data_IF_196071700958
#
_entry.id   IF_196071700958
#
_cell.length_a   1.000
_cell.length_b   1.000
_cell.length_c   1.000
_cell.angle_alpha   90.00
_cell.angle_beta   90.00
_cell.angle_gamma   90.00
#
_symmetry.space_group_name_H-M   'P 1'
#
loop_
_entity.id
_entity.type
_entity.pdbx_description
1 polymer ?
#
# COMPACT_ATOMS: atom_id res chain seq x y z
N UNK A 1 -21.14 -17.11 -7.46
CA UNK A 1 -20.81 -15.33 -7.61
C UNK A 1 -19.70 -14.79 -8.05
N UNK A 2 -19.26 -14.30 -9.04
CA UNK A 2 -18.32 -13.58 -9.77
C UNK A 2 -18.10 -14.68 -10.94
N UNK A 3 -18.49 -15.50 -11.42
CA UNK A 3 -18.61 -16.59 -12.55
C UNK A 3 -19.01 -15.28 -13.97
N UNK A 4 -19.72 -14.73 -13.64
CA UNK A 4 -20.33 -14.06 -14.87
C UNK A 4 -18.74 -12.63 -14.96
N UNK A 5 -17.95 -12.75 -14.57
CA UNK A 5 -16.88 -11.56 -14.97
C UNK A 5 -17.11 -10.44 -13.62
N UNK A 6 -17.88 -10.43 -13.16
CA UNK A 6 -18.43 -9.24 -11.91
C UNK A 6 -17.79 -9.65 -10.70
N UNK A 7 -17.82 -8.52 -9.87
CA UNK A 7 -16.90 -8.52 -8.28
C UNK A 7 -18.27 -7.66 -7.63
N UNK A 8 -18.22 -8.16 -6.30
CA UNK A 8 -18.64 -7.29 -5.26
C UNK A 8 -18.17 -6.29 -4.79
N UNK A 9 -18.09 -5.00 -4.21
CA UNK A 9 -17.80 -4.07 -3.58
C UNK A 9 -18.34 -3.89 -2.14
N UNK A 10 -17.90 -2.54 -1.91
CA UNK A 10 -18.34 -2.13 -0.14
C UNK A 10 -20.15 -2.22 -0.44
N UNK A 11 -21.07 -2.37 0.33
CA UNK A 11 -22.40 -1.77 0.27
C UNK A 11 -23.18 -2.59 -0.70
N UNK A 12 -23.12 -3.84 -1.23
CA UNK A 12 -23.78 -4.54 -2.30
C UNK A 12 -23.51 -4.31 -3.25
N UNK A 13 -22.55 -2.98 -3.67
CA UNK A 13 -22.18 -2.61 -5.26
C UNK A 13 -21.77 -4.11 -5.92
N UNK A 14 -21.93 -3.90 -7.22
CA UNK A 14 -21.50 -4.72 -8.08
C UNK A 14 -20.86 -3.96 -9.35
N UNK A 15 -19.57 -4.63 -9.51
CA UNK A 15 -18.48 -3.94 -10.55
C UNK A 15 -17.57 -4.77 -11.29
N UNK A 16 -17.83 -4.82 -12.86
CA UNK A 16 -16.86 -5.87 -13.66
C UNK A 16 -15.33 -5.75 -12.84
N UNK A 17 -15.19 -7.11 -12.53
CA UNK A 17 -13.57 -7.46 -12.19
C UNK A 17 -12.42 -6.67 -12.87
N UNK A 18 -12.62 -6.50 -14.28
CA UNK A 18 -11.66 -5.25 -15.12
C UNK A 18 -12.20 -3.89 -14.67
N UNK A 19 -12.66 -3.32 -13.90
CA UNK A 19 -12.83 -2.29 -13.64
C UNK A 19 -11.70 -1.78 -12.81
N UNK A 20 -10.91 -0.06 -13.07
CA UNK A 20 -10.22 0.43 -12.67
C UNK A 20 -9.38 0.48 -11.05
N UNK A 21 -11.25 0.58 -10.88
CA UNK A 21 -11.09 0.05 -9.17
C UNK A 21 -10.89 -1.07 -8.38
N UNK A 22 -11.22 -2.12 -9.16
CA UNK A 22 -11.12 -3.47 -8.67
C UNK A 22 -9.74 -3.50 -8.71
N UNK A 23 -8.98 -3.01 -9.72
CA UNK A 23 -7.91 -3.47 -10.26
C UNK A 23 -6.96 -2.66 -9.27
N UNK A 24 -7.08 -1.10 -8.95
CA UNK A 24 -6.89 -0.73 -7.55
C UNK A 24 -6.85 -1.38 -6.78
N UNK A 25 -7.65 -1.48 -5.92
CA UNK A 25 -7.61 -2.34 -4.44
C UNK A 25 -7.13 -3.71 -4.71
N UNK A 26 -6.90 -4.55 -5.85
CA UNK A 26 -6.60 -5.63 -5.74
C UNK A 26 -4.94 -5.89 -5.89
N UNK A 27 -4.44 -4.79 -6.61
CA UNK A 27 -3.22 -4.12 -6.48
C UNK A 27 -2.80 -3.62 -5.04
N UNK A 28 -3.05 -3.36 -4.15
CA UNK A 28 -2.77 -3.30 -3.08
C UNK A 28 -3.20 -4.47 -1.90
N UNK A 29 -3.77 -5.15 -1.97
CA UNK A 29 -4.05 -6.29 -2.03
C UNK A 29 -2.98 -7.33 -2.16
N UNK A 30 -2.21 -7.23 -3.24
CA UNK A 30 -0.94 -8.19 -4.06
C UNK A 30 -0.38 -7.67 -2.85
N UNK A 31 0.18 -6.03 -3.18
CA UNK A 31 1.11 -5.74 -1.87
C UNK A 31 0.93 -5.83 -0.58
N UNK A 32 0.31 -5.83 -0.11
CA UNK A 32 -0.54 -6.06 1.47
C UNK A 32 0.27 -7.97 1.93
N UNK A 33 -0.09 -8.97 0.73
CA UNK A 33 0.39 -10.15 0.86
C UNK A 33 1.94 -10.18 0.54
N UNK A 34 2.47 -9.40 -0.23
CA UNK A 34 4.09 -9.40 -0.48
C UNK A 34 4.79 -9.33 1.01
N UNK A 35 3.98 -8.07 1.45
CA UNK A 35 4.50 -7.15 2.83
C UNK A 35 4.68 -8.86 3.51
N UNK A 36 3.44 -9.31 3.78
CA UNK A 36 3.10 -10.56 4.62
C UNK A 36 4.22 -11.99 4.73
N UNK A 37 4.90 -11.61 3.48
CA UNK A 37 6.13 -12.41 3.13
C UNK A 37 7.01 -11.78 3.61
N UNK A 38 7.83 -10.49 2.88
CA UNK A 38 8.96 -10.04 3.88
C UNK A 38 8.43 -10.32 5.47
N UNK A 39 7.39 -9.69 6.21
CA UNK A 39 7.71 -10.05 7.36
C UNK A 39 8.30 -11.17 7.93
N UNK A 40 8.22 -12.49 7.08
CA UNK A 40 8.50 -13.84 7.59
C UNK A 40 10.01 -14.02 6.78
N UNK A 41 10.55 -12.95 6.11
CA UNK A 41 11.78 -13.83 5.45
C UNK A 41 13.32 -13.41 6.23
N UNK A 42 13.12 -13.59 7.30
CA UNK A 42 14.70 -13.24 8.22
C UNK A 42 14.71 -11.87 8.34
N UNK A 43 13.84 -10.77 8.24
CA UNK A 43 14.26 -9.58 8.45
C UNK A 43 14.14 -9.13 10.05
N UNK A 44 14.96 -7.85 10.27
CA UNK A 44 14.80 -7.12 12.00
C UNK A 44 13.32 -7.31 12.27
N UNK A 45 13.55 -7.69 13.69
CA UNK A 45 12.21 -7.23 14.62
C UNK A 45 11.51 -6.14 14.48
N UNK A 46 12.15 -4.98 14.06
CA UNK A 46 12.05 -3.28 14.06
C UNK A 46 11.19 -2.95 12.12
N UNK A 47 12.09 -3.78 11.44
CA UNK A 47 11.22 -3.96 10.12
C UNK A 47 9.95 -4.68 10.51
N UNK A 48 9.66 -5.98 10.62
CA UNK A 48 8.30 -6.56 11.12
C UNK A 48 7.22 -5.79 11.52
N UNK A 49 7.75 -4.97 12.91
CA UNK A 49 6.76 -3.72 13.48
C UNK A 49 6.42 -2.88 12.46
N UNK A 50 7.47 -2.10 11.76
CA UNK A 50 7.06 -1.23 10.81
C UNK A 50 6.05 -1.61 9.81
N UNK A 51 6.54 -3.00 9.43
CA UNK A 51 5.73 -3.20 7.85
C UNK A 51 4.37 -3.53 8.92
N UNK A 52 4.06 -4.35 9.72
CA UNK A 52 3.02 -4.49 10.24
C UNK A 52 2.00 -3.05 10.26
N UNK A 53 2.37 -2.10 10.94
CA UNK A 53 2.05 -0.98 11.05
C UNK A 53 1.46 -0.37 9.95
N UNK A 54 2.45 -0.46 8.58
CA UNK A 54 2.17 -0.23 7.06
C UNK A 54 0.53 -1.36 6.96
N UNK A 55 0.77 -2.78 7.17
CA UNK A 55 -0.45 -3.61 6.38
C UNK A 55 -1.70 -3.22 7.04
N UNK A 56 -1.21 -3.12 8.23
CA UNK A 56 -2.73 -2.19 9.50
C UNK A 56 -3.52 -0.89 8.60
N UNK A 57 -2.73 -0.07 7.95
CA UNK A 57 -2.94 0.61 7.23
C UNK A 57 -3.63 0.41 6.07
N UNK A 58 -2.60 -0.19 4.91
CA UNK A 58 -2.98 -0.78 4.09
C UNK A 58 -4.81 -1.85 3.34
N UNK A 59 -5.13 -2.29 4.75
CA UNK A 59 -6.73 -2.84 5.01
C UNK A 59 -7.45 -1.96 4.78
N UNK A 60 -7.31 -0.66 5.26
CA UNK A 60 -8.23 0.60 5.53
C UNK A 60 -8.16 1.37 3.93
N UNK A 61 -7.15 1.32 3.53
CA UNK A 61 -7.09 1.68 1.92
C UNK A 61 -7.86 0.82 1.04
N UNK A 62 -7.65 -0.12 1.24
CA UNK A 62 -8.37 -1.59 0.67
C UNK A 62 -9.93 -1.17 0.78
N UNK A 63 -10.57 -0.96 1.61
CA UNK A 63 -12.09 -0.94 2.58
C UNK A 63 -12.22 0.18 1.40
N UNK A 64 -11.69 1.23 1.67
CA UNK A 64 -11.91 2.69 1.15
C UNK A 64 -11.87 2.85 -0.67
N UNK A 65 -10.97 2.37 -1.54
CA UNK A 65 -10.90 1.70 -2.63
C UNK A 65 -12.19 0.89 -2.65
N UNK A 66 -12.50 -0.42 -2.08
CA UNK A 66 -13.80 -1.07 -2.45
C UNK A 66 -15.06 -0.34 -2.25
N UNK A 67 -15.09 1.14 -1.79
CA UNK A 67 -15.87 1.56 -1.41
C UNK A 67 -16.59 2.57 -2.74
N UNK A 68 -17.58 3.03 -3.37
CA UNK A 68 -17.98 3.89 -4.24
C UNK A 68 -18.01 5.38 -3.48
N UNK A 69 -17.93 6.66 -4.02
CA UNK A 69 -17.55 7.77 -3.36
C UNK A 69 -18.87 8.21 -2.80
N UNK A 70 -20.08 7.82 -3.29
CA UNK A 70 -21.30 8.37 -3.00
C UNK A 70 -21.77 7.40 -1.49
N UNK A 71 -20.84 6.52 -1.34
CA UNK A 71 -21.00 5.71 -0.36
C UNK A 71 -20.16 5.50 0.85
N UNK A 72 -19.37 6.49 0.55
CA UNK A 72 -18.21 6.93 1.57
C UNK A 72 -18.61 7.35 3.04
N UNK A 73 -19.94 8.25 2.98
CA UNK A 73 -20.82 8.32 4.18
C UNK A 73 -21.22 7.32 4.98
N UNK A 74 -21.60 6.19 4.13
CA UNK A 74 -21.98 4.92 5.16
C UNK A 74 -20.97 4.13 5.91
N UNK A 75 -19.63 4.41 4.84
CA UNK A 75 -18.30 3.74 5.25
C UNK A 75 -17.97 4.65 6.61
N UNK A 76 -17.94 5.73 6.28
CA UNK A 76 -17.86 6.69 7.71
C UNK A 76 -18.31 6.69 8.79
N UNK A 77 -19.95 6.69 8.52
CA UNK A 77 -20.71 5.80 9.89
C UNK A 77 -20.41 4.28 10.42
N UNK A 78 -19.54 3.45 9.42
CA UNK A 78 -19.65 2.60 10.52
C UNK A 78 -18.11 2.55 11.41
N UNK A 79 -17.59 3.56 11.16
CA UNK A 79 -16.36 3.61 11.72
C UNK A 79 -14.44 2.77 11.10
N UNK A 80 -15.00 2.43 9.73
CA UNK A 80 -14.43 1.90 9.00
C UNK A 80 -13.05 2.54 8.82
N UNK A 81 -11.66 2.26 8.94
CA UNK A 81 -10.55 3.35 8.61
C UNK A 81 -10.03 3.67 6.85
N UNK A 82 -9.77 4.60 6.94
CA UNK A 82 -9.20 5.23 5.83
C UNK A 82 -7.99 5.68 6.23
N UNK A 83 -7.45 5.81 4.76
CA UNK A 83 -6.01 6.56 5.20
C UNK A 83 -5.98 8.20 5.53
N UNK A 84 -5.35 8.49 6.32
CA UNK A 84 -5.07 10.04 6.96
C UNK A 84 -3.63 10.54 6.17
N UNK A 85 -3.95 11.85 6.83
CA UNK A 85 -2.61 12.63 6.82
C UNK A 85 -1.83 12.20 8.03
N UNK A 86 -2.49 11.40 9.33
CA UNK A 86 -1.48 11.45 10.37
C UNK A 86 -0.71 9.55 10.02
N UNK A 87 -1.53 9.38 9.24
CA UNK A 87 -0.99 8.07 8.95
C UNK A 87 0.14 8.27 7.67
N UNK A 88 0.04 9.27 7.09
CA UNK A 88 1.26 9.97 5.63
C UNK A 88 2.41 10.15 6.63
N UNK A 89 1.97 11.04 7.83
CA UNK A 89 3.02 11.76 8.57
C UNK A 89 3.73 10.05 9.49
N UNK A 90 3.08 9.45 10.03
CA UNK A 90 3.26 8.48 10.88
C UNK A 90 4.54 7.54 9.98
N UNK A 91 3.82 7.26 8.59
CA UNK A 91 4.90 6.65 7.35
C UNK A 91 6.23 7.34 7.40
N UNK A 92 6.10 9.07 6.86
CA UNK A 92 7.35 9.65 7.25
C UNK A 92 8.32 9.63 8.55
N UNK A 93 7.93 9.82 9.65
CA UNK A 93 8.50 9.60 10.71
C UNK A 93 9.19 8.15 10.67
N UNK A 94 8.35 7.03 10.94
CA UNK A 94 9.40 5.83 10.73
C UNK A 94 10.20 5.75 9.80
N UNK A 95 10.21 6.64 8.78
CA UNK A 95 11.29 6.36 7.39
C UNK A 95 12.29 7.20 8.07
N UNK A 96 12.52 8.24 8.71
CA UNK A 96 13.64 9.04 9.14
C UNK A 96 14.01 8.25 10.41
N UNK A 97 13.57 7.52 10.85
CA UNK A 97 14.04 6.81 12.34
C UNK A 97 14.67 5.47 11.71
N UNK A 98 14.38 5.18 11.00
CA UNK A 98 15.13 3.85 10.24
C UNK A 98 16.85 4.34 9.50
N UNK A 99 16.27 5.71 9.07
CA UNK A 99 17.47 6.50 8.26
C UNK A 99 18.46 6.85 9.14
N UNK A 100 18.09 7.24 10.51
CA UNK A 100 19.09 7.69 11.67
C UNK A 100 19.81 6.49 11.94
N UNK A 101 18.74 5.23 12.60
CA UNK A 101 19.26 4.18 13.07
C UNK A 101 20.25 3.31 12.35
N UNK A 102 20.10 3.65 10.75
CA UNK A 102 21.17 2.54 10.41
C UNK A 102 22.03 3.49 9.34
N UNK A 103 22.47 4.27 9.89
CA UNK A 103 23.08 5.52 9.13
C UNK A 103 23.11 5.71 7.00
N UNK A 104 22.09 5.02 6.69
CA UNK A 104 21.51 4.91 5.39
C UNK A 104 22.05 5.78 4.79
N UNK A 105 23.37 5.43 3.78
CA UNK A 105 24.01 7.02 2.40
C UNK A 105 24.04 5.97 1.67
N UNK A 106 23.46 7.43 0.22
CA UNK A 106 23.03 6.70 -0.89
C UNK A 106 24.04 5.83 -1.88
N UNK A 107 25.12 5.31 -1.87
CA UNK A 107 26.04 4.82 -2.43
C UNK A 107 25.83 4.82 -4.63
N UNK A 108 24.99 5.46 -4.37
CA UNK A 108 24.40 4.65 -5.85
C UNK A 108 23.52 3.91 -6.45
N UNK A 109 23.17 3.53 -7.74
CA UNK A 109 21.83 2.60 -7.82
C UNK A 109 22.40 0.78 -7.65
N UNK A 110 21.36 0.24 -6.43
CA UNK A 110 21.98 -2.01 -6.63
C UNK A 110 20.90 -2.19 -7.16
N UNK A 111 21.11 -3.38 -7.62
CA UNK A 111 20.47 -4.18 -8.07
C UNK A 111 19.80 -4.85 -7.44
N UNK A 112 18.28 -5.01 -7.52
CA UNK A 112 17.46 -5.93 -6.82
C UNK A 112 18.22 -6.74 -6.60
N UNK A 113 18.14 -8.14 -5.23
CA UNK A 113 18.80 -9.20 -4.74
C UNK A 113 20.23 -8.83 -4.75
N UNK A 114 21.08 -7.78 -5.10
CA UNK A 114 22.57 -7.79 -4.93
C UNK A 114 22.89 -8.05 -3.53
N UNK A 115 22.25 -7.25 -2.64
CA UNK A 115 22.80 -7.67 -1.33
C UNK A 115 22.52 -8.86 -0.56
N UNK A 116 22.33 -9.72 -0.90
CA UNK A 116 22.50 -10.99 -0.46
C UNK A 116 21.44 -11.19 0.34
N UNK A 117 20.32 -11.05 0.91
CA UNK A 117 19.44 -11.47 2.13
C UNK A 117 18.10 -11.68 1.20
N UNK A 118 17.40 -12.46 1.50
CA UNK A 118 16.20 -12.86 1.14
C UNK A 118 15.21 -11.84 1.29
N UNK A 119 15.21 -11.12 2.24
CA UNK A 119 14.43 -10.07 2.82
C UNK A 119 14.68 -8.80 2.38
N UNK A 120 15.48 -8.55 1.69
CA UNK A 120 16.66 -7.49 0.49
C UNK A 120 15.63 -7.57 -0.62
N UNK A 121 15.44 -8.79 -0.72
CA UNK A 121 15.14 -9.37 -2.18
C UNK A 121 13.47 -8.69 -2.75
N UNK A 122 12.70 -9.25 -1.47
CA UNK A 122 11.11 -9.24 -1.40
C UNK A 122 11.05 -7.68 -1.15
N UNK A 123 11.59 -6.91 -0.51
CA UNK A 123 11.41 -5.31 -0.28
C UNK A 123 11.66 -4.90 -1.35
N UNK A 124 12.44 -5.21 -2.16
CA UNK A 124 12.51 -4.85 -3.64
C UNK A 124 11.24 -4.78 -4.50
N UNK A 125 10.78 -6.15 -4.34
CA UNK A 125 9.57 -6.95 -5.33
C UNK A 125 8.72 -6.13 -4.75
N UNK A 126 8.11 -5.69 -3.22
CA UNK A 126 6.95 -4.96 -2.73
C UNK A 126 7.01 -3.51 -2.92
N UNK A 127 8.13 -3.00 -3.13
CA UNK A 127 8.52 -1.85 -3.62
C UNK A 127 7.92 -1.30 -5.16
N UNK A 128 8.14 -2.24 -5.85
CA UNK A 128 7.66 -2.67 -7.38
C UNK A 128 6.53 -2.58 -7.31
N UNK A 129 5.45 -3.56 -6.82
CA UNK A 129 4.17 -3.54 -6.62
C UNK A 129 3.81 -2.40 -6.10
N UNK A 130 4.08 -1.49 -4.69
CA UNK A 130 3.76 -0.22 -4.55
C UNK A 130 3.90 0.39 -5.59
N UNK A 131 4.78 0.84 -6.25
CA UNK A 131 4.60 1.64 -7.03
C UNK A 131 3.87 1.81 -8.53
N UNK A 132 3.33 -0.08 -8.63
CA UNK A 132 1.98 -0.39 -9.91
C UNK A 132 0.79 0.16 -8.45
N UNK A 133 0.83 -0.44 -7.26
CA UNK A 133 -0.26 0.10 -6.58
C UNK A 133 -0.86 1.92 -6.84
N UNK A 134 0.10 2.51 -6.53
CA UNK A 134 0.42 4.16 -6.23
C UNK A 134 -0.30 4.68 -7.92
N UNK A 135 0.20 3.96 -8.79
CA UNK A 135 -0.15 4.59 -10.60
C UNK A 135 -1.59 4.38 -10.49
N UNK A 136 -2.22 3.30 -9.97
CA UNK A 136 -3.53 2.21 -10.10
C UNK A 136 -4.19 3.95 -9.30
N UNK A 137 -4.29 4.01 -8.53
CA UNK A 137 -4.76 4.66 -7.29
C UNK A 137 -4.81 6.22 -7.74
N UNK A 138 -3.87 6.52 -8.16
CA UNK A 138 -3.55 7.87 -9.21
C UNK A 138 -4.72 7.91 -10.23
N UNK A 139 -4.47 7.21 -10.86
CA UNK A 139 -5.60 6.43 -11.66
C UNK A 139 -7.07 7.00 -11.78
N UNK A 140 -7.16 6.38 -10.87
CA UNK A 140 -8.98 6.79 -10.11
C UNK A 140 -8.87 8.32 -9.72
N UNK A 141 -8.16 8.56 -8.96
CA UNK A 141 -7.95 10.08 -8.62
C UNK A 141 -7.72 10.89 -9.86
N UNK A 142 -7.30 10.79 -10.74
CA UNK A 142 -7.24 11.64 -11.99
C UNK A 142 -8.85 11.89 -12.91
N UNK A 143 -9.46 10.54 -12.52
CA UNK A 143 -10.68 9.75 -13.21
C UNK A 143 -11.84 10.30 -11.98
N UNK A 144 -11.96 11.23 -11.13
CA UNK A 144 -12.20 11.82 -9.95
C UNK A 144 -13.36 10.63 -8.98
N UNK A 145 -12.79 8.94 -9.82
CA UNK A 145 -13.28 8.26 -8.25
C UNK A 145 -12.76 8.40 -7.37
N UNK A 146 -11.82 8.52 -6.75
CA UNK A 146 -11.57 8.49 -5.49
C UNK A 146 -10.97 10.09 -4.86
N UNK A 147 -11.97 10.83 -4.10
CA UNK A 147 -11.75 11.70 -3.83
C UNK A 147 -10.30 11.99 -2.41
N UNK A 148 -10.03 10.76 -1.58
CA UNK A 148 -8.80 11.08 -0.60
C UNK A 148 -7.42 11.11 -1.18
N UNK A 149 -6.28 12.08 -0.99
CA UNK A 149 -5.74 12.42 -1.49
C UNK A 149 -4.44 11.34 -0.71
N UNK A 150 -4.90 10.95 0.42
CA UNK A 150 -3.83 10.57 1.28
C UNK A 150 -3.40 9.48 0.91
N UNK A 151 -4.66 8.46 0.45
CA UNK A 151 -4.04 6.79 0.09
C UNK A 151 -2.76 6.84 -1.38
N UNK A 152 -3.25 7.88 -2.02
CA UNK A 152 -1.89 7.91 -2.68
C UNK A 152 -0.46 8.74 -2.41
N UNK A 153 -1.13 9.43 -1.39
CA UNK A 153 0.01 10.29 -1.08
C UNK A 153 0.89 8.98 0.14
N UNK A 154 0.21 8.27 0.38
CA UNK A 154 0.77 7.13 1.54
C UNK A 154 1.55 5.80 0.69
N UNK A 155 0.77 5.66 -0.24
CA UNK A 155 1.70 4.78 -1.35
C UNK A 155 2.93 5.19 -1.96
N UNK A 156 2.67 6.60 -2.61
CA UNK A 156 4.34 7.47 -2.92
C UNK A 156 5.15 7.41 -1.85
N UNK A 157 5.01 7.71 -0.48
CA UNK A 157 6.22 8.06 0.28
C UNK A 157 6.80 6.61 0.88
N UNK A 158 5.21 5.18 0.59
CA UNK A 158 5.89 3.55 0.65
C UNK A 158 6.67 3.30 -0.08
N UNK A 159 6.78 3.57 -1.35
CA UNK A 159 7.81 3.55 -2.33
C UNK A 159 8.65 4.08 -3.09
N UNK A 160 8.45 5.13 -2.40
CA UNK A 160 9.46 6.47 -3.26
C UNK A 160 10.88 6.66 -1.70
N UNK A 161 10.98 6.00 -0.48
CA UNK A 161 11.48 6.15 0.54
C UNK A 161 12.52 4.74 -0.13
N UNK A 162 13.46 4.88 -1.08
CA UNK A 162 14.38 3.77 -1.13
C UNK A 162 15.50 2.84 0.24
N UNK A 163 14.74 3.61 1.53
CA UNK A 163 15.32 3.65 2.85
C UNK A 163 14.57 2.48 3.23
N UNK A 164 13.31 2.20 2.73
CA UNK A 164 12.23 1.63 4.24
C UNK A 164 12.65 0.36 3.56
N UNK A 165 13.16 0.06 2.47
CA UNK A 165 13.03 -1.14 1.71
C UNK A 165 14.35 -1.82 1.67
N UNK A 166 15.33 -1.72 2.31
CA UNK A 166 16.54 -1.75 1.86
C UNK A 166 17.15 -3.00 3.04
#
# INVERSE_FOLDING_TARGET
RGDSGETDLMFGRRSPKTAPRIEAYGTVDELNSLIGVVRHSGVSSRTVEMLDGVQARLVGAMGELATMEEDLPKYDAKGYARITAEDVAWLEEQAHLLEKECDIRFKGWARPGKEGSLGSAYLDLARSVCRRAERRVVALRLDHALSNVNTALFLNRLSSKRKLMK
#
